data_IF_430987987803
#
_entry.id   IF_430987987803
#
_cell.length_a   1.000
_cell.length_b   1.000
_cell.length_c   1.000
_cell.angle_alpha   90.00
_cell.angle_beta   90.00
_cell.angle_gamma   90.00
#
_symmetry.space_group_name_H-M   'P 1'
#
loop_
_entity.id
_entity.type
_entity.pdbx_description
1 polymer ?
#
# COMPACT_ATOMS: atom_id res chain seq x y z
N UNK A 1 -2.28 18.07 11.08
CA UNK A 1 -3.31 18.01 12.81
C UNK A 1 -3.33 16.73 13.04
N UNK A 2 -2.34 15.91 14.29
CA UNK A 2 -2.40 14.88 14.81
C UNK A 2 -3.18 14.75 15.88
N UNK A 3 -4.61 13.82 15.70
CA UNK A 3 -5.10 13.79 16.63
C UNK A 3 -4.61 13.10 18.32
N UNK A 4 -5.40 14.25 18.69
CA UNK A 4 -4.59 13.83 20.67
C UNK A 4 -5.14 11.83 20.46
N UNK A 5 -3.88 11.38 21.55
CA UNK A 5 -4.79 9.96 21.64
C UNK A 5 -6.09 10.06 22.35
N UNK A 6 -6.20 11.00 23.29
CA UNK A 6 -7.30 11.28 24.09
C UNK A 6 -8.62 11.47 22.89
N UNK A 7 -8.39 12.22 22.23
CA UNK A 7 -9.53 12.54 20.85
C UNK A 7 -9.79 11.00 20.35
N UNK A 8 -8.92 10.59 19.73
CA UNK A 8 -8.99 9.04 19.40
C UNK A 8 -9.63 7.90 20.16
N UNK A 9 -9.57 7.70 21.24
CA UNK A 9 -9.90 7.41 22.38
C UNK A 9 -11.53 7.38 22.92
N UNK A 10 -11.57 8.92 22.03
CA UNK A 10 -13.41 9.11 22.26
C UNK A 10 -14.26 8.97 20.88
N UNK A 11 -13.64 8.91 19.64
CA UNK A 11 -14.14 7.73 18.69
C UNK A 11 -14.16 6.63 18.85
N UNK A 12 -13.41 6.22 19.27
CA UNK A 12 -13.26 4.34 19.19
C UNK A 12 -14.49 4.02 20.15
N UNK A 13 -14.68 4.90 21.34
CA UNK A 13 -15.99 4.59 22.80
C UNK A 13 -17.06 4.64 21.53
N UNK A 14 -17.47 5.84 20.52
CA UNK A 14 -18.37 6.33 20.07
C UNK A 14 -18.93 5.01 19.00
N UNK A 15 -18.14 4.79 18.10
CA UNK A 15 -17.83 3.22 17.13
C UNK A 15 -18.17 2.35 17.88
N UNK A 16 -17.68 2.18 19.14
CA UNK A 16 -18.36 0.51 20.14
C UNK A 16 -20.26 1.13 20.80
N UNK A 17 -20.16 2.21 20.71
CA UNK A 17 -21.62 2.40 21.07
C UNK A 17 -22.21 1.96 20.46
N UNK A 18 -22.28 2.34 18.69
CA UNK A 18 -22.99 1.36 17.71
C UNK A 18 -23.06 0.19 17.57
N UNK A 19 -22.03 -0.71 18.05
CA UNK A 19 -21.92 -1.83 18.11
C UNK A 19 -22.90 -3.02 18.90
N UNK A 20 -23.35 -2.27 19.62
CA UNK A 20 -24.51 -3.13 20.37
C UNK A 20 -25.91 -3.11 19.86
N UNK A 21 -25.90 -2.07 18.94
CA UNK A 21 -26.71 -1.97 18.11
C UNK A 21 -27.13 -2.75 16.74
N UNK A 22 -26.20 -3.46 16.17
CA UNK A 22 -25.42 -3.79 14.87
C UNK A 22 -25.33 -5.16 14.81
N UNK A 23 -25.16 -5.88 16.06
CA UNK A 23 -24.62 -7.16 16.08
C UNK A 23 -23.23 -7.57 15.08
N UNK A 24 -22.32 -6.68 15.03
CA UNK A 24 -21.44 -6.72 14.31
C UNK A 24 -20.40 -7.58 15.40
N UNK A 25 -19.62 -8.58 15.18
CA UNK A 25 -18.76 -9.30 15.94
C UNK A 25 -17.34 -8.30 15.08
N UNK A 26 -17.00 -7.22 15.65
CA UNK A 26 -15.83 -6.95 15.52
C UNK A 26 -14.42 -6.98 16.45
N UNK A 27 -13.44 -8.31 15.42
CA UNK A 27 -12.26 -8.98 16.54
C UNK A 27 -12.02 -8.07 17.20
N UNK A 28 -11.17 -7.83 18.72
CA UNK A 28 -11.12 -6.94 19.36
C UNK A 28 -9.44 -6.23 18.96
N UNK A 29 -9.54 -5.00 19.56
CA UNK A 29 -8.27 -4.47 19.12
C UNK A 29 -6.50 -5.21 19.22
N UNK A 30 -6.59 -5.87 20.47
CA UNK A 30 -5.56 -6.77 20.59
C UNK A 30 -5.57 -7.89 19.51
N UNK A 31 -7.02 -8.72 18.88
CA UNK A 31 -6.57 -9.56 17.82
C UNK A 31 -6.70 -8.78 16.71
N UNK A 32 -7.03 -7.23 16.38
CA UNK A 32 -6.85 -7.33 14.57
C UNK A 32 -5.18 -6.31 15.02
N UNK A 33 -4.92 -5.82 16.24
CA UNK A 33 -3.14 -5.76 16.27
C UNK A 33 -2.30 -6.84 15.95
N UNK A 34 -2.84 -8.25 16.46
CA UNK A 34 -2.22 -9.34 16.72
C UNK A 34 -2.20 -10.10 15.09
N UNK A 35 -3.41 -9.60 13.99
CA UNK A 35 -3.03 -10.06 12.97
C UNK A 35 -2.35 -9.09 12.07
N UNK A 36 -2.38 -8.03 12.36
CA UNK A 36 -1.81 -7.07 11.65
C UNK A 36 -0.14 -7.18 11.98
N UNK A 37 0.13 -7.21 13.47
CA UNK A 37 1.50 -7.37 13.76
C UNK A 37 2.51 -8.54 13.26
N UNK A 38 1.53 -9.99 13.23
CA UNK A 38 1.81 -11.38 12.61
C UNK A 38 2.23 -11.10 10.56
N UNK A 39 1.54 -10.60 10.05
CA UNK A 39 1.22 -9.62 8.79
C UNK A 39 2.74 -8.97 8.59
N UNK A 40 3.26 -8.29 9.54
CA UNK A 40 3.48 -6.54 9.58
C UNK A 40 5.33 -7.56 9.68
N UNK A 41 5.24 -8.89 10.63
CA UNK A 41 6.93 -9.38 11.05
C UNK A 41 7.44 -10.11 10.28
N UNK A 42 7.65 -8.98 8.66
CA UNK A 42 8.04 -9.85 7.14
C UNK A 42 9.36 -10.10 7.56
N UNK A 43 9.35 -11.86 7.80
CA UNK A 43 10.52 -12.21 7.00
C UNK A 43 11.56 -12.15 6.26
N UNK A 44 12.36 -11.13 6.75
CA UNK A 44 13.09 -10.77 5.29
C UNK A 44 14.17 -11.39 4.89
N UNK A 45 13.54 -11.59 3.48
CA UNK A 45 14.20 -12.71 2.67
C UNK A 45 15.30 -12.13 1.74
N UNK A 46 16.21 -12.50 1.78
CA UNK A 46 17.31 -11.78 0.53
C UNK A 46 17.06 -12.43 -0.75
N UNK A 47 16.90 -11.63 -1.83
CA UNK A 47 17.30 -12.19 -3.09
C UNK A 47 18.06 -11.76 -3.82
N UNK A 48 18.79 -12.58 -4.79
CA UNK A 48 19.73 -12.00 -5.32
C UNK A 48 19.04 -12.69 -7.04
N UNK A 49 19.07 -11.62 -7.61
CA UNK A 49 18.83 -11.34 -8.90
C UNK A 49 19.60 -11.28 -9.97
N UNK A 50 19.50 -12.14 -11.32
CA UNK A 50 20.40 -11.93 -12.69
C UNK A 50 19.94 -10.73 -13.17
N UNK A 51 20.33 -9.87 -13.75
CA UNK A 51 19.43 -9.01 -14.66
C UNK A 51 20.13 -9.06 -15.63
N UNK A 52 19.80 -8.37 -17.44
CA UNK A 52 20.71 -7.77 -17.97
C UNK A 52 20.77 -5.83 -17.68
N UNK A 53 21.82 -6.15 -18.64
CA UNK A 53 22.67 -4.76 -18.10
C UNK A 53 21.36 -3.52 -18.61
N UNK A 54 20.43 -3.32 -19.87
CA UNK A 54 19.53 -2.51 -19.83
C UNK A 54 18.62 -2.50 -19.21
N UNK A 55 18.03 -3.40 -18.13
CA UNK A 55 16.97 -3.61 -16.75
C UNK A 55 17.77 -3.01 -16.09
N UNK A 56 19.18 -3.24 -15.39
CA UNK A 56 19.80 -2.61 -14.65
C UNK A 56 20.17 -1.07 -14.94
N UNK A 57 20.63 -0.78 -15.66
CA UNK A 57 20.22 0.85 -16.23
C UNK A 57 18.87 1.34 -15.72
N UNK A 58 18.17 1.08 -16.38
CA UNK A 58 16.48 1.67 -16.49
C UNK A 58 16.44 1.19 -14.48
N UNK A 59 16.54 0.28 -14.07
CA UNK A 59 16.41 1.03 -12.56
C UNK A 59 17.09 1.41 -11.65
N UNK A 60 18.18 1.89 -12.42
CA UNK A 60 19.20 3.16 -11.91
C UNK A 60 18.70 4.54 -12.57
N UNK A 61 18.27 4.66 -13.79
CA UNK A 61 17.50 6.17 -13.85
C UNK A 61 16.25 6.21 -12.82
N UNK A 62 15.52 5.13 -12.76
CA UNK A 62 14.49 5.16 -11.91
C UNK A 62 14.82 5.51 -10.53
N UNK A 63 15.87 5.13 -9.70
CA UNK A 63 16.13 5.58 -8.61
C UNK A 63 16.70 6.90 -8.76
N UNK A 64 17.18 7.36 -9.14
CA UNK A 64 17.67 9.14 -9.54
C UNK A 64 16.81 9.41 -9.70
N UNK A 65 15.19 9.32 -10.82
CA UNK A 65 14.67 10.19 -11.12
C UNK A 65 13.93 10.33 -9.36
N UNK A 66 13.69 9.38 -9.21
CA UNK A 66 12.19 9.15 -7.55
C UNK A 66 13.16 9.47 -6.39
N UNK A 67 14.75 9.58 -6.70
CA UNK A 67 15.19 10.10 -5.34
C UNK A 67 15.22 8.89 -4.35
N UNK A 68 14.97 7.71 -4.96
CA UNK A 68 15.10 6.19 -3.82
C UNK A 68 16.44 6.10 -3.22
N UNK A 69 16.84 5.70 -1.92
CA UNK A 69 17.87 5.38 -1.42
C UNK A 69 18.09 4.35 -1.94
N UNK A 70 18.26 3.42 -2.45
CA UNK A 70 18.34 2.07 -2.93
C UNK A 70 17.00 1.62 -4.24
N UNK A 71 18.39 0.90 -5.05
CA UNK A 71 17.44 0.23 -6.14
C UNK A 71 16.92 -0.84 -5.16
N UNK A 72 16.86 -1.59 -4.30
CA UNK A 72 15.67 -2.31 -3.14
C UNK A 72 14.71 -1.42 -2.87
N UNK A 73 14.55 -0.16 -2.64
CA UNK A 73 13.71 0.01 -2.54
C UNK A 73 13.05 0.91 -3.91
N UNK A 74 13.50 1.32 -5.06
CA UNK A 74 12.93 1.15 -6.60
C UNK A 74 11.99 -0.10 -6.56
N UNK A 75 12.82 -1.09 -6.62
CA UNK A 75 12.08 -2.58 -6.40
C UNK A 75 10.80 -2.50 -5.89
N UNK A 76 10.96 -2.28 -4.34
CA UNK A 76 9.31 -2.55 -3.48
C UNK A 76 8.16 -1.36 -4.37
N UNK A 77 8.83 -0.21 -4.59
CA UNK A 77 7.87 0.77 -4.48
C UNK A 77 7.05 0.34 -6.27
N UNK A 78 8.04 -0.01 -7.39
CA UNK A 78 7.49 -0.55 -8.18
C UNK A 78 6.82 -1.97 -8.37
N UNK A 79 6.70 -2.86 -7.47
CA UNK A 79 5.98 -3.71 -6.86
C UNK A 79 4.44 -3.37 -6.47
N UNK A 80 4.62 -3.05 -5.14
CA UNK A 80 3.46 -1.96 -4.90
C UNK A 80 2.55 -1.70 -6.08
N UNK A 81 2.98 -0.45 -7.30
CA UNK A 81 2.53 -0.30 -8.43
C UNK A 81 2.04 -1.53 -9.26
N UNK A 82 2.46 -2.39 -9.21
CA UNK A 82 2.32 -3.65 -10.10
C UNK A 82 0.70 -4.36 -9.41
N UNK A 83 1.23 -4.33 -8.07
CA UNK A 83 0.18 -4.83 -6.90
C UNK A 83 -1.14 -4.45 -7.14
N UNK A 84 -1.00 -2.88 -7.21
CA UNK A 84 -2.01 -2.17 -7.36
C UNK A 84 -2.94 -2.17 -8.41
N UNK A 85 -2.00 -2.60 -9.33
CA UNK A 85 -2.77 -2.82 -11.06
C UNK A 85 -3.15 -4.32 -11.37
N UNK A 86 -2.41 -5.02 -10.86
CA UNK A 86 -2.95 -6.41 -10.53
C UNK A 86 -4.20 -6.84 -10.20
N UNK A 87 -4.37 -6.18 -8.91
CA UNK A 87 -5.63 -6.10 -8.13
C UNK A 87 -6.35 -5.44 -9.08
N UNK A 88 -6.54 -4.30 -9.27
CA UNK A 88 -7.83 -3.29 -10.10
C UNK A 88 -7.98 -4.21 -11.22
N UNK A 89 -7.24 -4.66 -12.03
CA UNK A 89 -7.91 -5.82 -13.28
C UNK A 89 -8.42 -7.04 -12.78
N UNK A 90 -8.02 -7.59 -11.72
CA UNK A 90 -8.79 -8.42 -11.45
C UNK A 90 -10.35 -8.41 -10.68
N UNK A 91 -10.18 -7.46 -10.00
CA UNK A 91 -11.62 -6.62 -9.70
C UNK A 91 -12.19 -6.03 -10.80
N UNK A 92 -11.87 -6.33 -11.72
CA UNK A 92 -12.90 -5.64 -12.93
C UNK A 92 -12.38 -3.95 -13.08
N UNK A 93 -11.66 -3.44 -12.03
CA UNK A 93 -11.72 -1.80 -12.10
C UNK A 93 -11.02 -1.65 -13.42
N UNK A 94 -11.06 -0.32 -13.43
CA UNK A 94 -10.16 0.28 -14.56
C UNK A 94 -9.40 1.30 -14.05
N UNK A 95 -8.06 1.68 -14.55
CA UNK A 95 -7.05 2.33 -14.44
C UNK A 95 -7.02 4.14 -15.12
N UNK A 96 -7.48 4.68 -14.32
CA UNK A 96 -7.78 6.63 -14.74
C UNK A 96 -5.73 7.06 -14.29
N UNK A 97 -5.33 7.56 -15.13
CA UNK A 97 -4.44 8.21 -15.76
C UNK A 97 -4.62 9.61 -15.52
N UNK A 98 -4.38 10.70 -14.45
CA UNK A 98 -4.74 12.12 -15.04
C UNK A 98 -3.22 12.85 -14.98
N UNK A 99 -2.88 13.13 -15.85
CA UNK A 99 -1.83 14.39 -15.97
C UNK A 99 -2.45 15.79 -15.37
N UNK A 100 -0.78 16.88 -15.09
CA UNK A 100 -0.89 17.90 -14.93
C UNK A 100 -2.19 19.14 -15.39
N UNK A 101 -2.21 18.77 -16.77
CA UNK A 101 -2.93 19.53 -17.84
C UNK A 101 -4.25 18.96 -17.68
N UNK A 102 -5.32 17.93 -16.98
CA UNK A 102 -6.71 17.23 -16.89
C UNK A 102 -6.30 16.80 -18.33
N UNK A 103 -6.03 16.41 -18.69
CA UNK A 103 -6.20 15.24 -19.97
C UNK A 103 -5.91 13.67 -19.28
N UNK A 104 -7.06 13.12 -19.65
CA UNK A 104 -7.47 11.73 -19.17
C UNK A 104 -6.90 10.83 -20.45
N UNK A 105 -5.92 10.00 -20.26
CA UNK A 105 -5.12 8.63 -20.08
C UNK A 105 -5.90 7.77 -19.71
N UNK A 106 -6.72 7.11 -19.86
CA UNK A 106 -7.57 5.47 -19.74
C UNK A 106 -6.91 4.72 -20.18
N UNK A 107 -6.10 3.97 -19.65
CA UNK A 107 -5.10 2.77 -19.32
C UNK A 107 -6.40 1.79 -18.99
N UNK A 108 -6.78 0.88 -19.75
CA UNK A 108 -7.87 -0.22 -19.80
C UNK A 108 -6.95 -1.56 -19.63
N UNK A 109 -6.97 -2.34 -18.72
CA UNK A 109 -5.61 -3.27 -17.91
C UNK A 109 -6.30 -4.70 -18.12
#
# INVERSE_FOLDING_TARGET
>A
MLMNKQELLAEIKECWALEREYGCEILTLPELTKELNEQTMSKKTRLTLDLSLPVRQELTELRDLTQADSLTEVVRRALAVYSFVVKAKVGGGKLLLRDDDGEHSIAII
#
